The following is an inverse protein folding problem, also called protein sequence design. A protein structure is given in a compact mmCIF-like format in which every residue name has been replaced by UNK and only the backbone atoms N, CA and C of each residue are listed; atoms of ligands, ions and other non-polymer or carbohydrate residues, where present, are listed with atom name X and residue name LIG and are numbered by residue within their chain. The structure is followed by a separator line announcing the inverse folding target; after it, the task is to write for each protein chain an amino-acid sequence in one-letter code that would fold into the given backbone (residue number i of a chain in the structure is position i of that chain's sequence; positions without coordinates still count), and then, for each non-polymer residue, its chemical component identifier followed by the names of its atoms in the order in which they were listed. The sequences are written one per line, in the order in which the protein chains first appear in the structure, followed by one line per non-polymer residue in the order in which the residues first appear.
data_IF_819696715811
#
_entry.id   IF_819696715811
#
_cell.length_a   1.000
_cell.length_b   1.000
_cell.length_c   1.000
_cell.angle_alpha   90.00
_cell.angle_beta   90.00
_cell.angle_gamma   90.00
#
_symmetry.space_group_name_H-M   'P 1'
#
loop_
_entity.id
_entity.type
_entity.pdbx_description
1 polymer ?
#
# COMPACT_ATOMS: atom_id res chain seq x y z
N UNK A 1 14.66 1.78 -18.79
CA UNK A 1 13.29 0.75 -19.41
C UNK A 1 12.53 2.00 -19.46
N UNK A 2 11.63 2.15 -20.38
CA UNK A 2 10.37 2.77 -20.66
C UNK A 2 8.94 2.56 -19.64
N UNK A 3 8.99 3.94 -19.42
CA UNK A 3 7.55 3.72 -18.64
C UNK A 3 6.42 3.70 -18.98
N UNK A 4 5.33 2.99 -18.79
CA UNK A 4 4.20 2.43 -19.48
C UNK A 4 3.27 3.85 -19.16
N UNK A 5 2.41 4.10 -20.31
CA UNK A 5 1.35 5.01 -19.94
C UNK A 5 0.30 4.05 -19.65
N UNK A 6 -0.26 4.19 -18.22
CA UNK A 6 -1.41 3.23 -17.42
C UNK A 6 -2.71 4.41 -18.21
N UNK A 7 -3.68 3.84 -18.25
CA UNK A 7 -5.05 4.35 -17.90
C UNK A 7 -5.42 4.36 -16.87
N UNK A 8 -6.22 5.38 -16.48
CA UNK A 8 -7.19 5.30 -14.73
C UNK A 8 -7.61 4.04 -14.63
N UNK A 9 -8.64 2.98 -15.68
CA UNK A 9 -8.79 1.87 -15.34
C UNK A 9 -7.79 0.73 -15.16
N UNK A 10 -7.06 1.18 -15.63
CA UNK A 10 -5.68 -0.16 -15.12
C UNK A 10 -5.44 0.16 -14.38
N UNK A 11 -5.00 1.47 -13.83
CA UNK A 11 -4.34 2.10 -12.06
C UNK A 11 -5.75 1.71 -11.39
N UNK A 12 -6.78 1.69 -11.54
CA UNK A 12 -7.89 1.46 -10.32
C UNK A 12 -7.95 -0.11 -10.40
N UNK A 13 -8.02 -1.26 -11.29
CA UNK A 13 -7.46 -1.96 -11.43
C UNK A 13 -6.79 -3.48 -10.62
N UNK A 14 -5.70 -2.22 -10.19
CA UNK A 14 -4.53 -2.19 -9.76
C UNK A 14 -4.29 -2.22 -8.23
N UNK A 15 -4.74 -0.76 -7.82
CA UNK A 15 -4.59 0.03 -7.09
C UNK A 15 -4.46 -0.55 -5.54
N UNK A 16 -5.36 -1.37 -5.50
CA UNK A 16 -5.11 -2.44 -4.22
C UNK A 16 -3.96 -2.92 -4.05
N UNK A 17 -3.27 -4.09 -4.86
CA UNK A 17 -2.35 -4.71 -5.13
C UNK A 17 -1.33 -3.47 -4.98
N UNK A 18 -1.21 -2.29 -5.34
CA UNK A 18 -0.05 -1.45 -5.21
C UNK A 18 0.06 -0.93 -3.99
N UNK A 19 -1.39 -0.76 -3.26
CA UNK A 19 -1.16 -0.19 -2.06
C UNK A 19 -0.80 -1.30 -1.04
N UNK A 20 -0.85 -2.54 -1.05
CA UNK A 20 -0.60 -3.60 -0.77
C UNK A 20 0.84 -3.71 -0.79
N UNK A 21 1.73 -3.30 -1.99
CA UNK A 21 3.22 -3.43 -2.37
C UNK A 21 3.06 -4.71 -2.17
N UNK A 22 2.23 -5.65 -2.99
CA UNK A 22 2.00 -6.70 -3.86
C UNK A 22 2.36 -6.98 -6.21
N UNK A 23 2.69 -5.67 -6.24
CA UNK A 23 2.81 -5.42 -7.26
C UNK A 23 4.38 -5.26 -7.56
N UNK A 24 5.00 -6.01 -8.73
CA UNK A 24 6.64 -6.03 -8.97
C UNK A 24 7.13 -4.72 -9.32
N UNK A 25 8.32 -4.24 -9.08
CA UNK A 25 8.83 -3.12 -8.91
C UNK A 25 8.47 -1.78 -10.77
N UNK A 26 8.54 -2.89 -11.57
CA UNK A 26 7.92 -1.86 -12.71
C UNK A 26 6.67 -1.40 -13.20
N UNK A 27 5.47 -2.61 -12.33
CA UNK A 27 3.74 -2.00 -12.49
C UNK A 27 3.41 -1.07 -11.04
N UNK A 28 4.78 -1.40 -10.32
CA UNK A 28 4.48 -0.38 -9.10
C UNK A 28 5.08 1.26 -9.56
N UNK A 29 6.42 1.30 -10.43
CA UNK A 29 6.89 2.44 -10.55
C UNK A 29 5.89 3.55 -11.74
N UNK A 30 5.03 2.44 -12.30
CA UNK A 30 3.94 2.87 -13.49
C UNK A 30 2.52 3.37 -13.23
N UNK A 31 2.41 2.39 -11.96
CA UNK A 31 1.25 3.32 -11.08
C UNK A 31 1.54 4.43 -10.02
N UNK A 32 2.48 4.60 -9.62
CA UNK A 32 3.35 5.85 -9.16
C UNK A 32 3.39 6.52 -10.06
N UNK A 33 3.74 6.61 -11.44
CA UNK A 33 3.75 7.76 -12.30
C UNK A 33 2.16 8.33 -12.76
N UNK A 34 1.10 7.74 -12.83
CA UNK A 34 -0.23 7.38 -13.12
C UNK A 34 -0.83 8.81 -12.10
N UNK A 35 -0.46 8.16 -10.68
CA UNK A 35 -0.82 8.80 -9.74
C UNK A 35 -0.15 10.18 -9.13
N UNK A 36 1.00 10.51 -9.62
CA UNK A 36 1.64 11.94 -9.89
C UNK A 36 0.95 13.06 -10.93
N UNK A 37 0.36 12.21 -11.30
CA UNK A 37 -0.05 13.16 -13.43
C UNK A 37 -1.78 13.19 -13.15
N UNK A 38 -2.63 12.35 -12.64
CA UNK A 38 -3.74 12.08 -12.25
C UNK A 38 -4.27 12.32 -11.06
N UNK A 39 -5.00 13.45 -10.87
CA UNK A 39 -5.78 14.13 -9.57
C UNK A 39 -7.08 12.73 -9.04
N UNK A 40 -7.83 12.13 -10.16
CA UNK A 40 -8.73 11.43 -9.42
C UNK A 40 -8.28 10.49 -9.08
N UNK A 41 -7.27 9.21 -9.71
CA UNK A 41 -6.75 8.35 -9.15
C UNK A 41 -5.36 8.67 -8.16
N UNK A 42 -5.21 9.64 -7.80
CA UNK A 42 -4.76 10.48 -6.37
C UNK A 42 -5.53 9.77 -5.25
N UNK A 43 -6.48 10.86 -5.54
CA UNK A 43 -8.11 11.16 -4.43
C UNK A 43 -8.36 9.51 -4.53
N UNK A 44 -8.95 8.46 -5.03
CA UNK A 44 -9.03 7.08 -4.92
C UNK A 44 -8.18 6.48 -3.90
N UNK A 45 -6.87 6.30 -4.03
CA UNK A 45 -5.59 5.76 -3.20
C UNK A 45 -5.94 6.32 -2.29
N UNK A 46 -5.72 7.74 -1.79
CA UNK A 46 -5.68 8.38 -0.62
C UNK A 46 -7.24 8.09 0.23
N UNK A 47 -8.28 8.03 -0.55
CA UNK A 47 -9.46 7.66 -0.64
C UNK A 47 -9.25 6.21 0.75
N UNK A 48 -8.85 5.55 -0.24
CA UNK A 48 -8.25 4.05 0.43
C UNK A 48 -7.17 4.04 1.47
N UNK A 49 -6.40 4.48 1.36
CA UNK A 49 -5.15 4.81 2.57
C UNK A 49 -5.87 5.10 4.11
N UNK A 50 -6.92 6.16 3.66
CA UNK A 50 -7.80 6.85 4.95
C UNK A 50 -8.77 6.11 5.33
N UNK A 51 -9.57 5.15 4.31
CA UNK A 51 -10.32 4.06 4.64
C UNK A 51 -9.78 2.87 5.84
N UNK A 52 -8.43 2.31 5.18
CA UNK A 52 -8.09 1.25 5.74
C UNK A 52 -7.44 1.79 7.49
N UNK A 53 -6.97 2.94 7.47
CA UNK A 53 -6.65 3.66 8.48
C UNK A 53 -7.23 3.52 9.45
N UNK A 54 -9.05 3.77 9.02
CA UNK A 54 -10.05 4.23 10.17
C UNK A 54 -10.28 2.78 10.54
N UNK A 55 -10.18 1.54 9.35
CA UNK A 55 -10.31 0.26 9.95
C UNK A 55 -9.40 -0.30 11.08
N UNK A 56 -8.52 0.30 10.66
CA UNK A 56 -7.28 -0.64 11.78
C UNK A 56 -7.70 0.03 12.93
N UNK A 57 -7.58 1.26 13.17
CA UNK A 57 -7.78 1.84 14.21
C UNK A 57 -9.47 1.77 15.36
N UNK A 58 -10.35 1.03 14.28
CA UNK A 58 -11.61 0.36 15.11
C UNK A 58 -11.02 -1.35 15.40
N UNK A 59 -10.27 -1.68 14.95
CA UNK A 59 -9.85 -2.92 15.44
C UNK A 59 -9.02 -2.56 16.97
N UNK A 60 -10.21 -3.34 17.73
CA UNK A 60 -9.87 -3.34 19.41
C UNK A 60 -8.50 -4.41 20.09
N UNK A 61 -7.94 -5.00 18.78
CA UNK A 61 -7.62 -6.34 19.36
C UNK A 61 -5.13 -5.90 18.99
N UNK A 62 -4.30 -5.75 20.28
CA UNK A 62 -3.70 -5.48 20.08
C UNK A 62 -2.84 -6.76 19.84
N UNK A 63 -1.74 -6.64 19.35
CA UNK A 63 -1.19 -8.31 19.89
C UNK A 63 -0.61 -8.76 21.12
N UNK A 64 -0.62 -9.66 21.90
CA UNK A 64 0.24 -9.86 23.20
C UNK A 64 0.95 -9.33 23.24
N UNK A 65 2.28 -8.83 24.34
CA UNK A 65 3.50 -8.35 24.93
C UNK A 65 4.25 -9.33 24.51
N UNK A 66 3.93 -10.43 24.50
CA UNK A 66 4.55 -11.89 24.45
C UNK A 66 5.34 -12.25 23.34
N UNK A 67 4.35 -12.02 22.58
CA UNK A 67 4.94 -11.67 20.98
C UNK A 67 5.69 -10.51 20.71
N UNK A 68 5.09 -9.07 21.00
CA UNK A 68 6.08 -8.19 20.02
C UNK A 68 7.40 -8.54 21.30
N UNK A 69 7.26 -9.06 22.33
CA UNK A 69 9.28 -8.81 22.77
C UNK A 69 9.77 -9.97 22.15
N UNK A 70 9.19 -11.56 21.68
CA UNK A 70 9.64 -12.27 20.85
C UNK A 70 10.08 -11.75 19.46
N UNK A 71 9.04 -11.28 18.85
CA UNK A 71 9.77 -10.42 17.71
C UNK A 71 11.07 -9.53 17.82
N UNK A 72 10.69 -8.72 18.97
CA UNK A 72 12.04 -7.73 19.15
C UNK A 72 13.11 -8.38 19.11
N UNK A 73 13.08 -9.66 19.96
CA UNK A 73 14.30 -10.08 20.55
C UNK A 73 14.68 -11.38 19.26
N UNK A 74 14.27 -11.21 18.20
CA UNK A 74 14.42 -11.86 16.53
C UNK A 74 15.26 -10.56 16.12
N UNK A 75 14.90 -9.69 15.74
CA UNK A 75 15.07 -8.56 15.01
C UNK A 75 16.80 -8.06 15.98
N UNK A 76 16.53 -8.22 17.02
CA UNK A 76 17.93 -7.95 17.63
C UNK A 76 18.91 -8.83 17.15
N UNK A 77 18.80 -9.94 16.69
CA UNK A 77 19.93 -11.08 16.57
C UNK A 77 20.12 -11.37 15.21
N UNK A 78 19.72 -10.23 14.42
CA UNK A 78 20.28 -10.33 12.92
C UNK A 78 21.05 -8.94 12.43
#
# INVERSE_FOLDING_TARGET
MSRRELSCEEVVRQLLEYLDQELDAQSSADIEHHLKRCRDCFTRAEFEKKLRSRVTDAASERAPEQLQERIKRILENF
#
